data_IF_308675400576
#
_entry.id   IF_308675400576
#
_cell.length_a   1.000
_cell.length_b   1.000
_cell.length_c   1.000
_cell.angle_alpha   90.00
_cell.angle_beta   90.00
_cell.angle_gamma   90.00
#
_symmetry.space_group_name_H-M   'P 1'
#
loop_
_entity.id
_entity.type
_entity.pdbx_description
1 polymer ?
#
# COMPACT_ATOMS: atom_id res chain seq x y z
N UNK A 1 -7.12 -25.88 -24.00
CA UNK A 1 -7.68 -26.13 -22.08
C UNK A 1 -7.95 -27.69 -22.13
N UNK A 2 -7.06 -27.42 -20.72
CA UNK A 2 -6.90 -29.14 -20.04
C UNK A 2 -7.72 -29.87 -19.70
N UNK A 3 -8.96 -30.37 -20.14
CA UNK A 3 -9.87 -31.21 -19.92
C UNK A 3 -10.28 -31.25 -18.85
N UNK A 4 -10.88 -29.98 -18.26
CA UNK A 4 -11.67 -30.27 -17.36
C UNK A 4 -13.14 -30.34 -17.07
N UNK A 5 -14.02 -30.85 -16.85
CA UNK A 5 -15.18 -31.31 -17.26
C UNK A 5 -15.96 -29.46 -16.34
N UNK A 6 -16.02 -28.82 -15.47
CA UNK A 6 -15.90 -27.82 -15.33
C UNK A 6 -14.88 -26.81 -14.46
N UNK A 7 -15.31 -25.49 -14.91
CA UNK A 7 -13.83 -24.61 -14.02
C UNK A 7 -15.18 -23.21 -13.63
N UNK A 8 -15.45 -23.07 -12.12
CA UNK A 8 -15.84 -21.71 -12.13
C UNK A 8 -15.06 -20.90 -11.07
N UNK A 9 -15.78 -19.64 -11.39
CA UNK A 9 -15.37 -18.57 -10.03
C UNK A 9 -15.90 -18.44 -9.14
N UNK A 10 -15.54 -18.72 -8.25
CA UNK A 10 -16.51 -18.77 -6.68
C UNK A 10 -16.13 -17.40 -6.17
N UNK A 11 -16.91 -16.54 -5.52
CA UNK A 11 -16.73 -15.10 -4.72
C UNK A 11 -17.64 -14.67 -3.36
N UNK A 12 -16.64 -14.14 -2.75
CA UNK A 12 -17.12 -14.41 -1.63
C UNK A 12 -16.95 -12.35 -1.06
N UNK A 13 -17.53 -11.71 -0.62
CA UNK A 13 -17.98 -10.35 0.08
C UNK A 13 -16.85 -10.71 1.68
N UNK A 14 -15.72 -10.12 1.50
CA UNK A 14 -14.37 -9.92 2.48
C UNK A 14 -14.29 -8.99 2.48
N UNK A 15 -13.82 -8.33 3.86
CA UNK A 15 -12.71 -7.24 4.25
C UNK A 15 -11.56 -6.53 3.64
N UNK A 16 -11.19 -6.38 3.21
CA UNK A 16 -10.23 -5.95 2.33
C UNK A 16 -9.61 -4.47 3.08
N UNK A 17 -8.20 -4.08 2.96
CA UNK A 17 -7.95 -2.77 3.69
C UNK A 17 -6.81 -2.54 2.50
N UNK A 18 -6.73 -1.07 1.99
CA UNK A 18 -6.04 -0.72 1.11
C UNK A 18 -5.28 0.72 1.43
N UNK A 19 -4.36 1.20 1.17
CA UNK A 19 -3.76 2.65 1.80
C UNK A 19 -4.62 3.90 0.61
N UNK A 20 -4.52 4.85 1.60
CA UNK A 20 -4.89 6.10 0.52
C UNK A 20 -4.41 6.29 -0.63
N UNK A 21 -4.22 6.28 -2.01
CA UNK A 21 -4.03 6.89 -3.09
C UNK A 21 -3.42 8.31 -2.84
N UNK A 22 -4.33 9.07 -2.58
CA UNK A 22 -4.60 10.41 -2.09
C UNK A 22 -3.99 11.00 -1.18
N UNK A 23 -3.77 10.60 0.26
CA UNK A 23 -2.99 10.57 1.18
C UNK A 23 -1.86 9.19 1.63
N UNK A 24 -0.77 9.29 1.17
CA UNK A 24 0.19 7.99 1.32
C UNK A 24 0.49 8.31 2.88
N UNK A 25 0.83 7.07 3.44
CA UNK A 25 1.50 6.68 4.32
C UNK A 25 2.88 7.17 4.73
N UNK A 26 3.07 7.75 5.40
CA UNK A 26 4.38 7.82 6.04
C UNK A 26 4.67 7.95 7.53
N UNK A 27 6.18 7.91 7.68
CA UNK A 27 6.52 8.71 9.26
C UNK A 27 7.46 9.42 8.58
N UNK A 28 7.39 10.68 9.98
CA UNK A 28 8.19 11.64 9.83
C UNK A 28 9.18 11.90 10.94
N UNK A 29 10.17 12.31 11.38
CA UNK A 29 10.88 13.25 12.61
C UNK A 29 10.74 14.46 12.51
N UNK A 30 9.63 14.96 14.07
CA UNK A 30 9.56 16.40 13.57
C UNK A 30 10.15 17.04 15.00
N UNK A 31 10.50 19.04 14.53
CA UNK A 31 11.33 19.36 15.69
C UNK A 31 10.65 19.77 16.81
N UNK A 32 10.81 20.50 17.69
CA UNK A 32 9.91 21.10 18.97
C UNK A 32 8.61 22.05 18.71
N UNK A 33 9.31 22.65 17.14
CA UNK A 33 7.78 23.29 16.29
C UNK A 33 7.11 22.76 15.69
N UNK A 34 7.08 21.14 15.61
CA UNK A 34 6.30 20.37 14.75
C UNK A 34 6.32 20.31 12.87
N UNK A 35 8.21 20.84 13.13
CA UNK A 35 8.20 20.97 11.57
C UNK A 35 8.63 19.74 11.57
N UNK A 36 8.62 18.78 10.38
CA UNK A 36 8.82 17.47 9.24
C UNK A 36 10.62 18.22 9.19
N UNK A 37 11.65 17.29 10.22
CA UNK A 37 13.00 17.08 9.46
C UNK A 37 13.35 16.15 8.82
N UNK A 38 12.82 14.89 8.68
CA UNK A 38 12.52 13.57 7.56
C UNK A 38 11.49 13.05 7.71
N UNK A 39 11.00 12.32 6.34
CA UNK A 39 10.42 11.62 6.39
C UNK A 39 10.54 10.19 5.56
N UNK A 40 9.72 8.91 5.77
CA UNK A 40 10.31 7.82 5.08
C UNK A 40 10.14 8.24 3.34
N UNK A 41 10.14 7.24 2.49
CA UNK A 41 9.91 7.07 1.81
C UNK A 41 8.29 6.05 1.40
N UNK A 42 8.27 7.18 0.42
CA UNK A 42 6.38 6.92 0.01
C UNK A 42 6.15 5.74 -0.65
N UNK A 43 7.48 5.14 -1.36
CA UNK A 43 6.91 3.72 -2.09
C UNK A 43 8.50 3.16 -2.54
N UNK A 44 8.87 2.16 -2.63
CA UNK A 44 9.91 1.14 -3.24
C UNK A 44 10.59 2.09 -4.31
N UNK A 45 11.34 1.68 -4.46
CA UNK A 45 12.14 2.05 -5.90
C UNK A 45 11.76 0.74 -6.85
N UNK A 46 11.68 0.94 -7.63
CA UNK A 46 10.97 -0.14 -8.49
C UNK A 46 12.20 -1.01 -9.03
N UNK A 47 11.78 -2.66 -9.11
CA UNK A 47 12.87 -3.04 -9.20
C UNK A 47 13.48 -2.96 -10.96
N UNK A 48 14.83 -3.46 -11.51
CA UNK A 48 15.28 -3.38 -12.42
C UNK A 48 14.65 -4.18 -13.76
N UNK A 49 13.79 -3.32 -14.72
CA UNK A 49 13.16 -4.39 -15.39
C UNK A 49 11.42 -3.61 -15.18
N UNK A 50 10.97 -3.53 -14.06
CA UNK A 50 9.71 -2.99 -13.83
C UNK A 50 9.20 -1.82 -13.54
N UNK A 51 10.27 -0.54 -14.33
CA UNK A 51 10.14 0.55 -13.77
C UNK A 51 8.52 1.15 -14.64
N UNK A 52 8.33 0.54 -15.91
CA UNK A 52 6.61 0.55 -16.05
C UNK A 52 5.94 -0.06 -15.39
N UNK A 53 5.78 -0.55 -14.83
CA UNK A 53 4.83 -1.47 -13.94
C UNK A 53 4.61 -0.68 -12.93
N UNK A 54 2.91 -0.21 -13.37
CA UNK A 54 2.05 0.47 -12.83
C UNK A 54 1.18 -0.18 -11.84
N UNK A 55 0.51 0.43 -10.74
CA UNK A 55 -0.15 -0.18 -9.22
C UNK A 55 0.40 -1.35 -8.86
N UNK A 56 1.85 -1.07 -8.81
CA UNK A 56 2.22 -1.29 -7.17
C UNK A 56 1.94 -0.40 -6.02
N UNK A 57 1.34 -1.53 -4.76
CA UNK A 57 0.94 -0.81 -4.05
C UNK A 57 1.75 -0.62 -3.04
N UNK A 58 1.93 0.54 -2.42
CA UNK A 58 2.72 1.12 -1.72
C UNK A 58 2.84 0.45 0.11
N UNK A 59 4.39 0.23 0.57
CA UNK A 59 4.28 -0.23 1.67
C UNK A 59 3.03 0.41 2.76
N UNK A 60 2.34 -0.77 3.54
CA UNK A 60 1.33 -0.35 4.50
C UNK A 60 1.50 -1.95 5.11
N UNK A 61 0.47 -1.43 6.76
CA UNK A 61 0.10 -2.84 7.53
C UNK A 61 -1.13 -2.77 7.12
N UNK A 62 -2.23 -3.66 6.80
CA UNK A 62 -3.05 -3.68 6.33
C UNK A 62 -4.16 -4.08 7.88
N UNK A 63 -5.27 -3.53 7.84
CA UNK A 63 -5.93 -3.62 8.38
C UNK A 63 -5.89 -2.38 10.16
N UNK A 64 -4.86 -1.93 9.66
CA UNK A 64 -4.50 -0.48 10.69
C UNK A 64 -5.26 0.54 10.72
N UNK A 65 -5.33 1.12 12.18
CA UNK A 65 -6.34 2.27 12.47
C UNK A 65 -5.65 2.99 11.87
N UNK A 66 -6.93 4.49 11.61
CA UNK A 66 -6.44 5.48 10.98
C UNK A 66 -6.03 6.43 12.43
N UNK A 67 -4.59 7.17 12.01
CA UNK A 67 -4.16 8.40 13.13
C UNK A 67 -3.28 8.85 12.47
N UNK A 68 -2.71 9.91 12.88
CA UNK A 68 -1.30 10.78 13.14
C UNK A 68 -1.47 10.76 14.49
N UNK A 69 -0.59 10.04 15.21
CA UNK A 69 -0.31 9.61 16.82
C UNK A 69 0.61 10.76 17.23
N UNK A 70 0.19 11.58 18.45
CA UNK A 70 1.02 12.27 19.25
C UNK A 70 2.29 12.12 19.55
#
# INVERSE_FOLDING_TARGET
EFGLDSVQLVHYDVLLSYPDDTKPNYISITDEHGNEIFNTSLSEPPPPGYEAVRNVVPPYSAFSAQGMPE
#
